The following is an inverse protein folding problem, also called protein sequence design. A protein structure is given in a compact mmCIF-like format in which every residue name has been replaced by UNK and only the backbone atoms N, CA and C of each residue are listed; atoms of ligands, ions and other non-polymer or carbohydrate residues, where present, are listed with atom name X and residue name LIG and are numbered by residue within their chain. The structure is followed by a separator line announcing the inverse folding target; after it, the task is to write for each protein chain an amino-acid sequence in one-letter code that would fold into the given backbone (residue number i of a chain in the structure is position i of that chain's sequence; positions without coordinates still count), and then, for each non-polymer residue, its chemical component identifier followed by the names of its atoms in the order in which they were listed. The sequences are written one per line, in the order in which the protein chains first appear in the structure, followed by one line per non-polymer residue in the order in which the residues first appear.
data_IF_462729128959
#
_entry.id   IF_462729128959
#
_cell.length_a   1.000
_cell.length_b   1.000
_cell.length_c   1.000
_cell.angle_alpha   90.00
_cell.angle_beta   90.00
_cell.angle_gamma   90.00
#
_symmetry.space_group_name_H-M   'P 1'
#
loop_
_entity.id
_entity.type
_entity.pdbx_description
1 polymer ?
#
# COMPACT_ATOMS: atom_id res chain seq x y z
N UNK A 1 30.40 -12.04 19.62
CA UNK A 1 28.70 -12.98 19.40
C UNK A 1 27.64 -12.46 20.03
N UNK A 2 28.03 -11.72 21.30
CA UNK A 2 27.05 -10.81 22.51
C UNK A 2 26.74 -9.48 22.20
N UNK A 3 27.39 -8.67 21.65
CA UNK A 3 27.45 -7.46 21.04
C UNK A 3 26.60 -7.40 19.44
N UNK A 4 26.93 -7.87 18.58
CA UNK A 4 26.36 -8.11 17.23
C UNK A 4 25.00 -8.45 17.61
N UNK A 5 24.55 -9.38 18.34
CA UNK A 5 23.30 -9.82 18.56
C UNK A 5 22.52 -8.45 19.24
N UNK A 6 22.96 -7.79 19.81
CA UNK A 6 22.72 -6.73 21.15
C UNK A 6 21.84 -5.57 19.81
N UNK A 7 23.31 -5.44 18.91
CA UNK A 7 23.20 -4.15 17.76
C UNK A 7 22.34 -4.52 17.44
N UNK A 8 22.20 -6.01 16.74
CA UNK A 8 21.19 -6.21 15.73
C UNK A 8 19.17 -6.22 16.35
N UNK A 9 18.80 -6.77 17.39
CA UNK A 9 18.02 -6.42 18.40
C UNK A 9 17.71 -4.96 18.82
N UNK A 10 18.39 -4.15 18.95
CA UNK A 10 18.12 -3.05 18.93
C UNK A 10 18.07 -1.87 18.17
N UNK A 11 18.18 -2.06 16.59
CA UNK A 11 17.96 -2.13 15.32
C UNK A 11 17.09 -2.48 14.48
N UNK A 12 16.15 -3.69 15.37
CA UNK A 12 14.65 -4.75 14.76
C UNK A 12 13.83 -3.38 15.68
N UNK A 13 14.41 -3.45 17.05
CA UNK A 13 13.18 -2.78 18.03
C UNK A 13 12.85 -1.19 17.38
N UNK A 14 13.97 -0.17 16.73
CA UNK A 14 13.47 0.87 15.99
C UNK A 14 12.77 0.40 14.68
N UNK A 15 12.64 -0.56 13.96
CA UNK A 15 11.69 -0.68 13.08
C UNK A 15 10.23 -0.58 13.69
N UNK A 16 9.69 -1.08 14.83
CA UNK A 16 8.09 -1.16 14.91
C UNK A 16 7.49 -0.52 15.11
N UNK A 17 7.57 1.16 15.08
CA UNK A 17 7.08 2.42 15.29
C UNK A 17 6.50 2.24 13.68
N UNK A 18 7.35 2.05 12.61
CA UNK A 18 7.67 2.05 11.59
C UNK A 18 6.06 1.40 10.64
N UNK A 19 6.47 -0.26 11.15
CA UNK A 19 5.45 -0.68 10.96
C UNK A 19 4.08 -0.71 11.51
N UNK A 20 4.12 0.15 12.43
CA UNK A 20 2.81 0.70 13.40
C UNK A 20 2.24 2.39 12.46
N UNK A 21 3.04 2.19 12.17
CA UNK A 21 2.96 3.63 10.95
C UNK A 21 2.13 2.64 9.88
N UNK A 22 2.75 2.31 8.76
CA UNK A 22 2.69 1.37 7.71
C UNK A 22 1.14 0.75 7.76
N UNK A 23 0.97 0.19 9.58
CA UNK A 23 -0.56 -0.78 9.67
C UNK A 23 -1.82 0.51 9.47
N UNK A 24 -1.64 1.75 10.52
CA UNK A 24 -2.17 3.17 10.79
C UNK A 24 -2.69 3.87 9.82
N UNK A 25 -1.80 3.44 8.62
CA UNK A 25 -1.93 4.42 7.17
C UNK A 25 -3.53 3.57 7.03
N UNK A 26 -2.86 2.43 6.55
CA UNK A 26 -3.91 1.06 6.07
C UNK A 26 -5.18 0.76 6.67
N UNK A 27 -5.37 1.11 7.29
CA UNK A 27 -5.91 0.56 8.50
C UNK A 27 -7.09 1.86 8.94
N UNK A 28 -6.50 2.90 8.90
CA UNK A 28 -7.34 4.30 8.42
C UNK A 28 -8.25 4.35 7.35
N UNK A 29 -7.33 3.97 6.44
CA UNK A 29 -8.06 4.73 4.80
C UNK A 29 -9.28 3.16 5.11
N UNK A 30 -9.03 1.74 5.56
CA UNK A 30 -10.07 0.89 4.82
C UNK A 30 -10.51 0.59 5.58
N UNK A 31 -10.50 1.29 6.95
CA UNK A 31 -11.97 0.95 7.83
C UNK A 31 -13.04 2.23 7.93
N UNK A 32 -12.26 3.17 7.63
CA UNK A 32 -13.62 4.07 7.57
C UNK A 32 -14.14 4.22 5.90
N UNK A 33 -13.20 3.75 5.05
CA UNK A 33 -14.10 3.40 3.65
C UNK A 33 -14.96 2.61 3.58
N UNK A 34 -14.82 1.26 4.46
CA UNK A 34 -16.05 0.21 3.98
C UNK A 34 -17.07 0.63 5.42
N UNK A 35 -16.94 1.32 6.07
CA UNK A 35 -18.57 1.52 7.16
C UNK A 35 -18.74 2.53 7.16
N UNK A 36 -18.66 3.49 6.05
CA UNK A 36 -19.38 4.85 5.53
C UNK A 36 -20.66 4.50 5.02
N UNK A 37 -20.84 3.41 4.47
CA UNK A 37 -22.31 3.42 3.78
C UNK A 37 -23.32 2.92 5.08
N UNK A 38 -22.68 2.99 6.19
CA UNK A 38 -23.82 2.46 7.13
C UNK A 38 -24.41 3.48 8.31
N UNK A 39 -23.91 4.79 7.98
CA UNK A 39 -24.52 5.68 8.72
C UNK A 39 -25.18 7.04 7.54
N UNK A 40 -25.30 6.50 6.59
CA UNK A 40 -26.07 7.31 5.74
C UNK A 40 -27.37 7.17 5.15
N UNK A 41 -28.49 7.90 5.42
CA UNK A 41 -30.04 7.97 5.56
C UNK A 41 -30.51 7.82 3.93
N UNK A 42 -30.00 8.11 3.26
CA UNK A 42 -30.16 8.29 1.51
C UNK A 42 -29.12 7.68 0.78
N UNK A 43 -29.38 6.66 0.05
CA UNK A 43 -28.29 5.39 -0.60
C UNK A 43 -28.09 6.56 -2.17
N UNK A 44 -29.20 6.74 -2.80
CA UNK A 44 -28.66 7.33 -4.24
C UNK A 44 -26.90 8.86 -4.08
N UNK A 45 -28.05 9.57 -2.96
CA UNK A 45 -27.03 10.84 -2.68
C UNK A 45 -26.17 10.09 -1.30
N UNK A 46 -26.01 9.24 -1.24
CA UNK A 46 -24.70 8.24 -0.21
C UNK A 46 -23.73 8.15 -1.06
N UNK A 47 -24.06 7.07 -1.92
CA UNK A 47 -22.94 6.54 -3.19
C UNK A 47 -21.98 7.58 -3.32
N UNK A 48 -22.35 8.90 -4.22
CA UNK A 48 -22.03 10.34 -4.48
C UNK A 48 -20.65 10.51 -3.39
N UNK A 49 -21.56 10.87 -2.25
CA UNK A 49 -21.14 11.39 -1.04
C UNK A 49 -19.75 10.57 -1.18
N UNK A 50 -20.24 9.31 -0.81
CA UNK A 50 -19.24 8.23 -0.57
C UNK A 50 -17.92 8.20 -1.70
N UNK A 51 -18.31 8.07 -2.53
CA UNK A 51 -17.49 8.53 -3.98
C UNK A 51 -16.45 9.76 -3.71
N UNK A 52 -16.81 10.80 -3.35
CA UNK A 52 -16.09 12.23 -2.98
C UNK A 52 -15.54 12.23 -1.95
N UNK A 53 -16.05 10.92 -0.97
CA UNK A 53 -14.78 11.15 0.81
C UNK A 53 -13.82 10.51 0.11
N UNK A 54 -14.10 9.08 -0.61
CA UNK A 54 -12.66 8.40 -1.21
C UNK A 54 -11.79 8.97 -2.05
N UNK A 55 -12.54 9.51 -2.71
CA UNK A 55 -11.35 10.33 -4.04
C UNK A 55 -11.15 12.11 -2.84
N UNK A 56 -11.22 12.08 -1.87
CA UNK A 56 -10.58 13.50 -1.38
C UNK A 56 -9.53 12.63 -0.43
N UNK A 57 -9.42 11.37 -0.16
CA UNK A 57 -8.57 10.88 0.64
C UNK A 57 -7.77 10.35 0.17
N UNK A 58 -7.65 9.45 -0.99
CA UNK A 58 -6.72 9.12 -2.08
C UNK A 58 -6.24 9.98 -3.05
N UNK A 59 -6.84 11.18 -3.08
CA UNK A 59 -6.62 12.37 -4.08
C UNK A 59 -5.15 12.84 -3.66
N UNK A 60 -5.80 13.36 -2.00
CA UNK A 60 -4.84 13.69 -1.15
C UNK A 60 -3.14 13.31 -0.95
N UNK A 61 -3.50 11.62 -1.07
CA UNK A 61 -2.53 10.93 -1.35
C UNK A 61 -1.81 11.08 -2.43
N UNK A 62 -2.06 10.96 -3.89
CA UNK A 62 -1.57 10.84 -4.69
C UNK A 62 -0.62 12.26 -5.30
N UNK A 63 -1.17 13.35 -5.05
CA UNK A 63 -1.12 14.66 -4.97
C UNK A 63 0.07 15.10 -4.35
N UNK A 64 0.30 14.47 -2.59
CA UNK A 64 1.07 14.67 -1.93
C UNK A 64 1.98 13.84 -1.24
N UNK A 65 2.19 12.78 -1.39
CA UNK A 65 3.44 11.95 -1.41
C UNK A 65 4.39 12.45 -1.85
N UNK A 66 4.56 12.76 -3.09
CA UNK A 66 5.79 12.86 -3.89
C UNK A 66 6.49 14.24 -3.21
N UNK A 67 5.59 15.04 -2.53
CA UNK A 67 5.93 16.72 -1.96
C UNK A 67 6.46 16.28 -0.50
N UNK A 68 5.58 15.39 0.34
CA UNK A 68 6.16 15.05 1.65
C UNK A 68 7.67 13.82 1.50
N UNK A 69 7.73 12.81 0.47
CA UNK A 69 8.95 12.22 0.12
C UNK A 69 9.96 12.98 -0.11
N UNK A 70 9.87 13.99 -0.76
CA UNK A 70 10.81 15.14 -0.73
C UNK A 70 11.20 15.76 0.17
N UNK A 71 9.98 16.52 0.63
CA UNK A 71 10.33 17.08 2.30
C UNK A 71 10.94 16.34 3.30
N UNK A 72 10.60 15.05 2.97
CA UNK A 72 11.50 13.66 4.48
C UNK A 72 13.20 13.79 3.78
N UNK A 73 13.52 14.25 2.61
CA UNK A 73 14.89 14.27 2.72
C UNK A 73 15.61 15.56 3.17
N UNK A 74 14.56 16.59 3.09
CA UNK A 74 14.75 17.78 3.50
C UNK A 74 15.34 18.01 5.21
N UNK A 75 13.88 17.89 5.53
CA UNK A 75 14.14 18.37 7.09
C UNK A 75 14.08 16.74 7.66
N UNK A 76 14.33 15.68 7.30
CA UNK A 76 15.01 14.42 7.88
C UNK A 76 13.26 13.52 8.03
N UNK A 77 13.41 12.36 7.85
CA UNK A 77 12.10 11.88 7.48
C UNK A 77 11.08 11.50 8.79
N UNK A 78 12.08 11.73 10.24
CA UNK A 78 11.48 11.54 11.43
C UNK A 78 10.58 12.82 11.60
N UNK A 79 10.93 14.06 11.25
CA UNK A 79 10.09 15.17 11.53
C UNK A 79 8.83 15.02 10.88
N UNK A 80 8.90 14.61 9.76
CA UNK A 80 7.88 14.14 8.94
C UNK A 80 6.64 13.21 8.92
N UNK A 81 7.49 12.18 9.37
CA UNK A 81 6.93 11.06 10.11
C UNK A 81 5.66 11.61 11.37
N UNK A 82 6.29 12.11 12.37
CA UNK A 82 5.63 12.83 13.46
C UNK A 82 5.05 13.70 13.51
N UNK A 83 5.18 14.68 12.35
CA UNK A 83 3.89 15.92 11.89
C UNK A 83 3.05 15.42 10.98
N UNK A 84 3.37 13.86 10.67
CA UNK A 84 2.09 13.73 9.49
C UNK A 84 1.04 12.74 10.68
N UNK A 85 1.43 11.76 11.19
CA UNK A 85 0.89 10.69 12.32
C UNK A 85 0.31 11.78 13.53
N UNK A 86 0.97 12.97 13.83
CA UNK A 86 0.03 14.30 14.59
C UNK A 86 -0.89 15.07 13.32
N UNK A 87 -0.58 15.26 12.55
CA UNK A 87 -1.86 15.72 11.89
C UNK A 87 -2.94 14.77 11.14
N UNK A 88 -2.69 13.56 11.26
CA UNK A 88 -3.49 12.67 11.17
C UNK A 88 -4.20 12.04 12.48
N UNK A 89 -3.91 12.47 13.37
CA UNK A 89 -4.70 12.11 14.76
C UNK A 89 -5.83 13.39 15.02
N UNK A 90 -5.16 14.62 14.32
CA UNK A 90 -5.65 15.85 14.68
C UNK A 90 -7.03 16.08 14.02
N UNK A 91 -6.66 15.56 12.57
CA UNK A 91 -8.03 15.43 11.70
C UNK A 91 -8.76 14.14 11.78
N UNK A 92 -8.18 13.43 12.56
CA UNK A 92 -9.51 12.27 12.89
C UNK A 92 -10.19 12.91 14.35
N UNK A 93 -9.63 13.58 15.09
CA UNK A 93 -9.97 14.26 16.38
C UNK A 93 -10.79 15.62 16.37
N UNK A 94 -10.59 16.31 15.14
CA UNK A 94 -11.89 16.90 14.73
C UNK A 94 -13.23 16.77 14.30
N UNK A 95 -12.90 15.96 13.81
CA UNK A 95 -14.41 14.90 13.45
C UNK A 95 -15.05 14.34 15.36
N UNK A 96 -14.70 13.87 15.67
CA UNK A 96 -15.06 13.79 17.33
C UNK A 96 -15.50 14.48 17.47
N UNK A 97 -15.17 15.77 17.61
CA UNK A 97 -15.73 17.13 18.24
C UNK A 97 -16.47 17.61 17.72
N UNK A 98 -16.67 17.82 16.05
CA UNK A 98 -17.55 18.05 15.67
C UNK A 98 -18.89 17.30 15.66
N UNK A 99 -18.25 16.33 15.66
CA UNK A 99 -19.29 15.03 15.07
C UNK A 99 -21.09 15.07 14.53
N UNK A 100 -20.53 15.81 13.65
CA UNK A 100 -20.96 15.90 11.72
C UNK A 100 -21.27 15.55 10.92
N UNK A 101 -21.73 14.50 10.25
CA UNK A 101 -21.07 14.12 8.75
C UNK A 101 -21.19 14.87 7.72
N UNK A 102 -21.58 16.27 8.14
CA UNK A 102 -21.32 17.42 6.90
C UNK A 102 -20.53 17.77 6.53
N UNK A 103 -19.20 17.71 8.10
CA UNK A 103 -17.72 17.83 7.92
C UNK A 103 -17.17 16.87 7.50
N UNK A 104 -16.75 15.55 7.54
CA UNK A 104 -16.80 14.36 7.37
C UNK A 104 -15.43 14.82 6.06
N UNK A 105 -16.10 15.34 4.73
CA UNK A 105 -15.06 15.51 4.24
C UNK A 105 -13.78 16.43 4.35
N UNK A 106 -13.72 17.24 5.18
CA UNK A 106 -12.41 17.54 5.86
C UNK A 106 -11.99 16.74 6.78
N UNK A 107 -12.32 16.13 7.28
CA UNK A 107 -11.64 14.82 8.12
C UNK A 107 -11.12 13.87 6.93
N UNK A 108 -11.08 13.37 5.87
CA UNK A 108 -11.19 12.84 5.42
C UNK A 108 -10.02 13.30 4.32
N UNK A 109 -10.27 14.77 4.03
CA UNK A 109 -9.36 15.55 3.05
C UNK A 109 -7.94 15.71 4.36
N UNK A 110 -8.23 16.04 5.31
CA UNK A 110 -7.23 16.21 6.36
C UNK A 110 -6.24 14.32 6.65
N UNK A 111 -7.09 13.55 6.81
CA UNK A 111 -6.17 12.04 6.99
C UNK A 111 -5.53 11.91 5.54
N UNK A 112 -5.64 11.88 4.60
CA UNK A 112 -5.41 11.49 3.45
C UNK A 112 -3.78 12.53 3.28
N UNK A 113 -4.10 13.82 3.65
CA UNK A 113 -2.62 14.83 3.27
C UNK A 113 -2.20 14.46 4.53
N UNK A 114 -2.16 14.24 5.92
CA UNK A 114 -1.55 13.35 6.57
C UNK A 114 -1.20 12.30 6.47
N UNK A 115 -2.09 10.96 5.77
CA UNK A 115 -0.97 9.45 5.62
C UNK A 115 -0.05 10.23 4.44
N UNK A 116 -0.50 11.07 3.16
CA UNK A 116 0.79 11.34 2.46
C UNK A 116 2.30 11.63 2.72
N UNK A 117 2.57 11.88 4.25
CA UNK A 117 3.78 12.62 5.01
C UNK A 117 4.16 11.71 5.38
N UNK A 118 3.16 10.78 6.46
CA UNK A 118 3.65 10.08 7.31
C UNK A 118 3.97 8.40 6.38
N UNK A 119 3.35 7.80 5.37
CA UNK A 119 3.70 7.03 4.60
C UNK A 119 5.15 6.68 4.17
N UNK A 120 5.17 7.36 2.94
CA UNK A 120 6.58 7.46 2.45
C UNK A 120 8.11 8.22 3.54
N UNK A 121 8.07 8.86 4.66
CA UNK A 121 8.63 8.59 5.74
C UNK A 121 9.07 7.58 6.42
N UNK A 122 7.81 6.59 6.91
CA UNK A 122 8.17 5.40 7.20
C UNK A 122 9.22 4.65 6.55
N UNK A 123 8.44 4.81 4.93
CA UNK A 123 9.02 4.00 4.21
C UNK A 123 10.27 4.23 3.67
N UNK A 124 10.71 5.44 3.81
CA UNK A 124 12.19 5.87 3.82
C UNK A 124 13.03 5.56 4.90
N UNK A 125 12.57 5.88 6.41
CA UNK A 125 13.09 5.09 7.09
C UNK A 125 13.35 4.21 7.55
N UNK A 126 12.38 2.85 6.50
CA UNK A 126 12.83 1.82 6.84
C UNK A 126 14.01 1.40 6.02
N UNK A 127 13.76 1.82 4.44
CA UNK A 127 15.04 1.54 3.96
C UNK A 127 16.88 2.14 4.34
N UNK A 128 16.64 3.58 5.21
CA UNK A 128 17.80 3.81 6.08
C UNK A 128 18.19 3.59 7.07
N UNK A 129 17.67 3.03 7.89
CA UNK A 129 17.33 1.70 8.89
C UNK A 129 18.35 0.72 8.62
N UNK A 130 18.09 -0.10 7.48
CA UNK A 130 18.65 -1.15 7.03
C UNK A 130 19.58 -1.65 6.53
N UNK A 131 20.63 -2.11 6.97
CA UNK A 131 21.10 -2.64 6.59
C UNK A 131 21.34 -3.11 4.80
N UNK A 132 22.47 -3.17 4.29
CA UNK A 132 22.42 -3.35 2.74
C UNK A 132 22.30 -4.36 2.68
N UNK A 133 21.40 -5.11 2.11
CA UNK A 133 21.49 -6.80 1.30
C UNK A 133 20.40 -7.49 2.78
N UNK A 134 19.72 -6.78 3.24
CA UNK A 134 18.38 -6.70 4.35
C UNK A 134 17.06 -6.31 4.18
N UNK A 135 17.03 -5.54 2.65
CA UNK A 135 15.90 -4.21 2.56
C UNK A 135 14.97 -5.43 2.07
N UNK A 136 15.09 -6.30 1.30
CA UNK A 136 14.07 -7.76 1.25
C UNK A 136 13.21 -7.99 2.67
N UNK A 137 13.89 -8.57 3.52
CA UNK A 137 13.08 -8.73 4.83
C UNK A 137 12.73 -7.52 5.46
N UNK A 138 13.18 -6.31 5.74
CA UNK A 138 13.00 -5.26 5.86
C UNK A 138 11.11 -4.67 5.73
N UNK A 139 11.71 -4.20 3.55
CA UNK A 139 10.33 -4.37 3.45
C UNK A 139 8.98 -5.56 3.14
N UNK A 140 9.41 -6.77 3.32
CA UNK A 140 8.53 -7.82 3.73
C UNK A 140 7.79 -7.84 5.09
N UNK A 141 8.47 -7.25 5.84
CA UNK A 141 7.97 -6.91 7.27
C UNK A 141 6.79 -5.80 7.61
N UNK A 142 7.72 -5.05 6.88
CA UNK A 142 7.05 -3.58 6.64
C UNK A 142 5.31 -4.07 5.92
N UNK A 143 5.79 -4.23 4.76
CA UNK A 143 4.80 -4.53 3.94
C UNK A 143 3.35 -5.75 4.44
N UNK A 144 3.65 -6.62 5.01
CA UNK A 144 3.03 -7.39 5.87
C UNK A 144 2.00 -6.82 7.25
N UNK A 145 2.54 -6.00 8.00
CA UNK A 145 1.40 -5.03 8.66
C UNK A 145 0.77 -4.45 8.43
N UNK A 146 1.66 -2.92 6.84
CA UNK A 146 0.55 -2.84 6.42
C UNK A 146 -0.68 -3.65 5.81
N UNK A 147 -0.61 -4.70 5.20
CA UNK A 147 -1.26 -5.51 4.76
C UNK A 147 -2.13 -6.03 5.75
N UNK A 148 -2.03 -6.24 7.17
CA UNK A 148 -2.53 -6.62 8.63
C UNK A 148 -4.00 -4.85 8.47
N UNK A 149 -2.85 -4.14 8.38
CA UNK A 149 -4.18 -2.87 8.19
C UNK A 149 -4.54 -3.01 7.25
N UNK A 150 -5.34 -3.34 6.19
CA UNK A 150 -6.09 -3.52 4.75
C UNK A 150 -6.93 -4.49 4.79
N UNK A 151 -6.53 -5.77 5.46
CA UNK A 151 -7.63 -6.90 5.91
C UNK A 151 -8.35 -6.33 7.34
N UNK A 152 -7.63 -6.09 8.27
CA UNK A 152 -8.42 -5.67 9.77
C UNK A 152 -9.32 -4.29 9.91
N UNK A 153 -8.84 -3.62 8.85
CA UNK A 153 -9.44 -2.01 8.60
C UNK A 153 -10.90 -2.40 8.39
N UNK A 154 -11.54 -3.15 7.85
CA UNK A 154 -12.81 -3.56 7.57
C UNK A 154 -13.13 -3.89 8.87
N UNK A 155 -13.16 -5.16 9.04
CA UNK A 155 -13.70 -6.11 10.03
C UNK A 155 -13.69 -4.94 11.86
N UNK A 156 -12.22 -4.63 11.91
CA UNK A 156 -12.48 -4.31 13.36
C UNK A 156 -13.37 -2.83 13.09
N UNK A 157 -13.04 -2.32 12.00
CA UNK A 157 -14.11 -0.66 11.72
C UNK A 157 -15.43 -1.00 11.76
N UNK A 158 -15.83 -2.22 11.25
CA UNK A 158 -17.45 -2.38 11.38
C UNK A 158 -17.20 -2.66 13.02
N UNK A 159 -16.63 -3.57 13.55
CA UNK A 159 -17.12 -3.82 14.69
C UNK A 159 -17.09 -2.39 15.86
N UNK A 160 -16.31 -1.50 15.37
CA UNK A 160 -16.03 -0.37 16.16
C UNK A 160 -17.24 0.74 16.30
N UNK A 161 -17.66 1.05 14.66
CA UNK A 161 -18.65 1.09 13.88
C UNK A 161 -20.28 0.47 14.56
N UNK A 162 -20.18 -0.58 14.65
CA UNK A 162 -21.45 -0.98 15.49
C UNK A 162 -21.58 -0.68 16.86
N UNK A 163 -20.50 -0.35 17.86
CA UNK A 163 -20.27 -0.15 19.27
C UNK A 163 -20.76 1.54 19.46
N UNK A 164 -20.38 1.84 18.72
CA UNK A 164 -20.45 3.67 18.92
C UNK A 164 -20.65 4.35 17.56
N UNK A 165 -20.19 3.99 16.43
CA UNK A 165 -20.87 5.03 15.48
C UNK A 165 -19.18 5.47 14.79
N UNK A 166 -19.60 6.33 13.92
CA UNK A 166 -17.98 6.60 13.64
C UNK A 166 -17.41 7.47 13.96
N UNK A 167 -17.89 8.15 15.11
CA UNK A 167 -17.42 9.00 15.77
C UNK A 167 -15.98 8.22 16.96
N UNK A 168 -16.89 7.09 17.28
CA UNK A 168 -15.68 5.68 17.95
C UNK A 168 -14.74 5.47 17.21
N UNK A 169 -15.10 5.14 15.94
CA UNK A 169 -14.22 4.83 14.83
C UNK A 169 -13.09 5.72 14.73
N UNK A 170 -13.54 7.31 14.48
CA UNK A 170 -12.67 8.30 14.44
C UNK A 170 -11.54 8.61 15.57
N UNK A 171 -12.31 8.11 16.74
CA UNK A 171 -11.39 8.57 17.48
C UNK A 171 -10.35 7.23 18.38
N UNK A 172 -10.56 6.44 18.21
CA UNK A 172 -9.66 5.38 18.14
C UNK A 172 -8.65 5.59 16.59
N UNK A 173 -8.79 5.85 15.48
CA UNK A 173 -8.06 6.18 14.57
C UNK A 173 -7.43 7.30 15.11
N UNK A 174 -7.63 8.44 16.13
CA UNK A 174 -6.55 9.36 16.65
C UNK A 174 -5.96 9.39 17.73
N UNK A 175 -6.47 8.25 18.87
CA UNK A 175 -5.37 7.59 19.73
C UNK A 175 -4.86 6.72 18.87
N UNK A 176 -4.78 5.38 18.47
CA UNK A 176 -3.87 4.97 17.66
C UNK A 176 -2.82 5.62 16.92
N UNK A 177 -2.84 7.18 16.24
CA UNK A 177 -1.93 7.50 15.42
C UNK A 177 -1.08 8.30 16.82
N UNK A 178 -1.88 9.00 17.44
CA UNK A 178 -1.46 9.79 18.66
C UNK A 178 -0.18 8.06 19.68
N UNK A 179 -0.92 7.47 19.52
CA UNK A 179 0.46 6.54 20.46
C UNK A 179 1.66 5.88 19.21
N UNK A 180 1.27 5.97 18.43
CA UNK A 180 2.28 5.66 17.38
C UNK A 180 2.98 6.82 17.23
N UNK A 181 2.89 7.67 16.97
CA UNK A 181 3.72 9.20 17.08
C UNK A 181 4.73 9.44 18.41
N UNK A 182 3.95 8.99 19.87
CA UNK A 182 4.69 8.56 20.71
C UNK A 182 5.93 7.84 20.88
N UNK A 183 5.33 6.80 20.10
CA UNK A 183 6.18 5.41 20.22
C UNK A 183 7.40 6.01 19.13
N UNK A 184 7.09 6.07 17.98
CA UNK A 184 8.37 6.22 16.64
C UNK A 184 9.17 7.84 17.35
N UNK A 185 8.23 9.02 18.10
CA UNK A 185 9.16 9.82 18.77
C UNK A 185 10.54 9.92 19.34
N UNK A 186 10.49 8.53 20.65
CA UNK A 186 11.10 7.89 21.21
C UNK A 186 12.02 7.10 20.89
N UNK A 187 11.50 5.84 20.10
CA UNK A 187 12.65 4.97 19.79
C UNK A 187 13.09 4.65 17.98
N UNK A 188 12.23 5.78 17.39
CA UNK A 188 13.12 6.16 15.87
C UNK A 188 14.03 7.18 16.10
N UNK A 189 15.59 6.63 15.62
CA UNK A 189 16.58 7.60 15.49
C UNK A 189 16.04 9.22 14.65
N UNK A 190 16.94 9.67 15.25
CA UNK A 190 16.92 10.97 14.56
C UNK A 190 17.93 10.85 13.26
N UNK A 191 17.31 10.88 11.88
CA UNK A 191 18.40 10.55 11.07
C UNK A 191 18.31 12.13 10.20
N UNK A 192 19.58 12.58 10.46
CA UNK A 192 19.73 13.86 9.80
C UNK A 192 19.38 14.09 8.17
N UNK A 193 19.17 15.00 7.71
CA UNK A 193 18.52 15.37 6.35
C UNK A 193 20.93 15.60 5.82
N UNK A 194 20.58 15.06 4.53
CA UNK A 194 22.15 13.95 3.97
C UNK A 194 22.30 16.00 3.12
N UNK A 195 23.17 16.30 2.83
CA UNK A 195 23.79 17.29 1.56
C UNK A 195 23.04 16.99 1.00
N UNK A 196 22.60 18.21 -0.49
CA UNK A 196 21.99 18.08 -0.91
C UNK A 196 22.60 18.58 -2.20
N UNK A 197 22.95 17.41 -3.73
CA UNK A 197 23.38 17.77 -4.39
C UNK A 197 21.78 18.61 -5.31
N UNK A 198 22.25 20.24 -5.87
CA UNK A 198 21.18 20.91 -6.66
C UNK A 198 20.56 19.83 -7.67
N UNK A 199 19.06 19.73 -7.44
CA UNK A 199 18.52 19.01 -8.60
C UNK A 199 17.86 20.13 -9.82
N UNK A 200 17.61 19.57 -10.59
CA UNK A 200 16.59 20.54 -11.84
C UNK A 200 15.81 19.64 -11.35
N UNK A 201 14.32 20.45 -12.35
CA UNK A 201 13.04 19.32 -12.73
C UNK A 201 13.79 18.74 -13.82
N UNK A 202 14.48 18.77 -14.73
CA UNK A 202 14.93 18.31 -15.85
C UNK A 202 15.58 17.06 -15.08
N UNK A 203 16.43 17.03 -14.38
CA UNK A 203 16.78 15.66 -13.26
C UNK A 203 16.33 15.08 -12.96
N UNK A 204 15.44 15.29 -12.14
CA UNK A 204 14.18 14.63 -11.85
C UNK A 204 13.13 13.95 -12.91
N UNK A 205 12.37 14.65 -13.63
CA UNK A 205 12.61 13.72 -14.56
C UNK A 205 12.76 12.56 -15.48
N UNK A 206 15.01 12.86 -15.92
CA UNK A 206 15.13 12.10 -16.25
C UNK A 206 15.41 10.97 -15.17
N UNK A 207 15.51 10.81 -13.94
CA UNK A 207 15.56 9.60 -12.91
C UNK A 207 14.36 9.21 -12.70
N UNK A 208 13.14 10.27 -13.01
CA UNK A 208 11.44 9.25 -13.34
C UNK A 208 11.25 8.29 -14.37
N UNK A 209 11.76 8.71 -14.77
CA UNK A 209 11.64 7.92 -16.68
C UNK A 209 13.23 6.81 -16.93
N UNK A 210 13.76 6.92 -15.73
CA UNK A 210 15.19 5.09 -15.46
C UNK A 210 14.40 4.20 -15.52
N UNK A 211 15.16 3.31 -16.30
CA UNK A 211 14.08 2.45 -15.97
C UNK A 211 14.53 1.48 -15.05
N UNK A 212 15.45 1.90 -13.74
CA UNK A 212 15.90 1.21 -12.70
C UNK A 212 14.54 1.89 -11.63
N UNK A 213 14.23 3.08 -12.02
CA UNK A 213 13.13 3.41 -11.14
C UNK A 213 11.74 3.09 -12.14
N UNK A 214 11.74 3.06 -13.08
CA UNK A 214 9.88 2.56 -13.75
C UNK A 214 9.91 1.16 -13.94
N UNK A 215 10.90 0.15 -14.16
CA UNK A 215 10.47 -1.24 -13.87
C UNK A 215 9.91 -1.69 -12.57
N UNK A 216 10.98 -1.31 -11.63
CA UNK A 216 9.87 -1.60 -10.07
C UNK A 216 8.84 -1.01 -9.94
N UNK A 217 8.69 0.71 -10.07
CA UNK A 217 7.40 1.26 -9.95
C UNK A 217 6.24 0.67 -10.26
N UNK A 218 6.38 0.11 -12.14
CA UNK A 218 5.30 -0.13 -12.93
C UNK A 218 5.01 -1.90 -12.29
N UNK A 219 5.75 -2.30 -11.86
CA UNK A 219 5.44 -3.43 -11.15
C UNK A 219 4.73 -3.60 -9.36
N UNK A 220 5.23 -2.05 -8.90
CA UNK A 220 4.84 -2.01 -7.85
C UNK A 220 2.85 -1.66 -8.16
N UNK A 221 2.70 -0.82 -9.00
CA UNK A 221 1.54 -0.49 -9.64
C UNK A 221 0.45 -1.72 -10.15
N UNK A 222 1.09 -2.01 -10.86
CA UNK A 222 0.83 -3.60 -11.52
C UNK A 222 0.27 -4.04 -10.29
N UNK A 223 1.00 -4.66 -8.95
CA UNK A 223 0.70 -5.53 -8.28
C UNK A 223 -0.29 -4.88 -7.58
N UNK A 224 -0.46 -3.61 -6.88
CA UNK A 224 -1.68 -2.59 -6.33
C UNK A 224 -2.97 -2.58 -7.20
N UNK A 225 -2.88 -2.39 -8.35
CA UNK A 225 -3.73 -2.27 -9.60
C UNK A 225 -4.81 -4.15 -9.51
N UNK A 226 -4.00 -5.48 -9.32
CA UNK A 226 -4.52 -6.75 -9.25
C UNK A 226 -5.26 -7.22 -7.95
N UNK A 227 -4.56 -6.55 -6.63
CA UNK A 227 -4.96 -6.11 -5.80
C UNK A 227 -6.38 -5.43 -4.94
N UNK A 228 -6.48 -4.62 -5.90
CA UNK A 228 -7.40 -4.00 -5.56
C UNK A 228 -8.42 -4.61 -6.76
N UNK A 229 -8.12 -4.75 -7.54
CA UNK A 229 -9.48 -5.68 -8.61
C UNK A 229 -9.79 -7.04 -7.80
N UNK A 230 -8.87 -7.77 -6.96
CA UNK A 230 -9.14 -8.63 -6.13
C UNK A 230 -10.10 -8.38 -5.85
N UNK A 231 -10.20 -7.38 -4.35
CA UNK A 231 -10.84 -6.89 -3.41
C UNK A 231 -12.18 -7.04 -3.91
N UNK A 232 -11.86 -5.82 -5.10
CA UNK A 232 -13.24 -5.17 -5.42
C UNK A 232 -13.97 -5.81 -6.09
N UNK A 233 -13.64 -6.69 -7.19
CA UNK A 233 -14.20 -7.57 -8.07
C UNK A 233 -14.23 -8.88 -8.13
N UNK A 234 -13.51 -9.97 -7.43
CA UNK A 234 -13.80 -11.30 -7.35
C UNK A 234 -15.05 -11.68 -6.16
N UNK A 235 -15.20 -10.84 -5.36
CA UNK A 235 -17.16 -10.92 -4.94
C UNK A 235 -17.96 -10.57 -5.90
N UNK A 236 -17.57 -9.70 -6.95
CA UNK A 236 -18.50 -9.67 -7.76
C UNK A 236 -19.16 -10.77 -8.81
N UNK A 237 -17.74 -11.06 -9.27
CA UNK A 237 -17.48 -12.13 -9.67
C UNK A 237 -18.11 -13.60 -9.20
N UNK A 238 -18.06 -13.61 -8.11
CA UNK A 238 -18.88 -14.68 -6.95
C UNK A 238 -20.08 -14.62 -7.20
N UNK A 239 -20.76 -13.32 -6.76
CA UNK A 239 -21.94 -13.16 -7.06
C UNK A 239 -22.78 -13.86 -8.02
N UNK A 240 -22.36 -13.26 -9.53
CA UNK A 240 -22.27 -13.68 -10.60
C UNK A 240 -22.41 -14.96 -10.88
N UNK A 241 -21.81 -15.85 -10.33
CA UNK A 241 -21.95 -17.05 -10.31
C UNK A 241 -22.43 -17.82 -9.05
N UNK A 242 -23.36 -17.74 -8.58
CA UNK A 242 -24.29 -17.40 -6.97
C UNK A 242 -23.50 -18.11 -6.03
N UNK A 243 -22.70 -17.63 -5.93
CA UNK A 243 -22.25 -18.02 -4.60
C UNK A 243 -22.33 -16.36 -3.51
N UNK A 244 -23.01 -17.02 -2.16
CA UNK A 244 -23.19 -16.30 -1.20
C UNK A 244 -22.49 -15.51 -0.73
N UNK A 245 -22.57 -14.59 0.06
CA UNK A 245 -21.78 -13.68 0.69
C UNK A 245 -20.62 -13.91 1.83
N UNK A 246 -20.62 -15.39 2.17
CA UNK A 246 -19.88 -16.19 3.00
C UNK A 246 -18.55 -16.36 1.93
N UNK A 247 -19.07 -17.41 0.65
CA UNK A 247 -17.82 -17.77 -0.15
C UNK A 247 -17.17 -16.67 -1.07
N UNK A 248 -17.79 -15.45 -0.74
CA UNK A 248 -16.87 -13.93 -1.47
C UNK A 248 -16.16 -13.17 -0.52
N UNK A 249 -16.84 -13.49 0.39
CA UNK A 249 -15.98 -12.74 1.59
C UNK A 249 -14.42 -13.45 1.90
N UNK A 250 -15.06 -14.45 2.23
CA UNK A 250 -13.84 -15.53 1.91
C UNK A 250 -12.80 -16.05 1.22
N UNK A 251 -13.29 -15.33 0.19
CA UNK A 251 -11.69 -15.24 -0.98
C UNK A 251 -10.98 -13.89 -1.12
N UNK A 252 -11.97 -12.78 -0.61
CA UNK A 252 -11.29 -11.44 0.07
C UNK A 252 -10.14 -12.26 0.60
N UNK A 253 -10.28 -12.68 1.92
CA UNK A 253 -9.47 -13.28 3.06
C UNK A 253 -8.82 -13.90 2.68
N UNK A 254 -8.90 -14.83 2.02
CA UNK A 254 -7.81 -16.03 1.65
C UNK A 254 -7.19 -14.94 0.32
N UNK A 255 -6.96 -14.02 -0.45
CA UNK A 255 -6.62 -12.90 -1.05
C UNK A 255 -5.85 -12.15 -0.01
N UNK A 256 -6.16 -11.38 0.80
CA UNK A 256 -5.46 -10.55 1.67
C UNK A 256 -4.28 -11.32 2.75
N UNK A 257 -4.54 -12.48 3.26
CA UNK A 257 -3.67 -13.03 3.96
C UNK A 257 -2.54 -14.02 3.03
N UNK A 258 -3.05 -14.47 1.92
CA UNK A 258 -1.38 -15.13 1.00
C UNK A 258 -0.96 -13.59 0.73
N UNK A 259 -1.36 -12.56 0.31
CA UNK A 259 -0.50 -11.42 0.47
C UNK A 259 0.55 -11.27 1.25
N UNK A 260 -0.34 -10.91 2.96
CA UNK A 260 0.20 -10.57 3.90
C UNK A 260 1.79 -11.62 4.18
N UNK A 261 1.32 -12.84 4.15
CA UNK A 261 2.13 -13.80 4.26
C UNK A 261 2.89 -13.96 3.25
N UNK A 262 2.82 -13.94 2.21
CA UNK A 262 3.94 -14.04 1.15
C UNK A 262 5.10 -12.92 1.50
N UNK A 263 4.59 -11.61 1.98
CA UNK A 263 5.88 -10.81 1.64
C UNK A 263 7.09 -10.48 2.40
N UNK A 264 6.91 -11.23 3.64
CA UNK A 264 8.09 -11.17 4.68
C UNK A 264 8.86 -12.85 4.16
N UNK A 265 8.16 -13.78 3.41
CA UNK A 265 8.99 -14.86 3.02
C UNK A 265 9.79 -14.63 1.56
N UNK A 266 9.37 -13.67 0.97
CA UNK A 266 9.50 -13.56 -0.74
C UNK A 266 10.75 -12.51 0.05
N UNK A 267 10.53 -11.31 0.89
CA UNK A 267 11.80 -10.47 1.33
C UNK A 267 12.59 -11.52 1.96
N UNK A 268 12.72 -12.77 3.21
CA UNK A 268 13.65 -12.95 3.16
C UNK A 268 14.80 -14.13 2.46
N UNK A 269 13.98 -14.88 1.15
CA UNK A 269 14.26 -15.30 -0.06
C UNK A 269 15.34 -14.03 -0.90
N UNK A 270 15.10 -12.99 -1.41
CA UNK A 270 15.64 -11.97 -1.59
C UNK A 270 17.32 -11.64 -0.98
N UNK A 271 16.94 -11.15 0.55
CA UNK A 271 18.48 -11.46 1.30
C UNK A 271 19.10 -12.62 1.73
N UNK A 272 18.36 -13.88 1.46
CA UNK A 272 19.09 -15.23 1.41
C UNK A 272 20.09 -15.67 0.34
N UNK A 273 19.57 -14.65 -0.95
CA UNK A 273 19.92 -14.95 -1.95
C UNK A 273 19.44 -16.00 -2.60
N UNK A 274 18.65 -16.51 -2.61
CA UNK A 274 17.66 -17.48 -2.95
C UNK A 274 16.99 -16.92 -4.20
N UNK A 275 16.84 -15.75 -4.25
CA UNK A 275 15.91 -15.38 -5.48
C UNK A 275 16.92 -13.85 -5.61
N UNK A 276 16.86 -13.03 -7.18
CA UNK A 276 16.96 -11.90 -7.57
C UNK A 276 15.90 -11.21 -7.80
N UNK A 277 15.72 -9.82 -7.38
CA UNK A 277 14.96 -8.76 -7.48
C UNK A 277 14.24 -9.36 -8.51
N UNK A 278 14.55 -9.17 -9.89
CA UNK A 278 14.22 -9.42 -11.09
C UNK A 278 13.57 -10.59 -11.53
N UNK A 279 14.17 -11.94 -10.73
CA UNK A 279 13.28 -13.34 -11.10
C UNK A 279 12.11 -13.06 -10.23
N UNK A 280 12.34 -12.68 -8.91
CA UNK A 280 11.03 -12.29 -8.16
C UNK A 280 9.84 -11.66 -8.66
N UNK A 281 10.39 -10.23 -8.82
CA UNK A 281 9.41 -9.75 -9.55
C UNK A 281 8.40 -10.40 -10.62
N UNK A 282 9.64 -10.80 -11.95
CA UNK A 282 8.72 -11.50 -13.21
C UNK A 282 7.77 -12.69 -12.58
N UNK A 283 8.36 -13.79 -11.50
CA UNK A 283 7.56 -14.59 -10.79
C UNK A 283 5.81 -13.96 -10.24
N UNK A 284 6.33 -13.49 -9.74
CA UNK A 284 5.33 -12.29 -9.23
C UNK A 284 4.45 -11.91 -10.06
N UNK A 285 4.78 -11.71 -10.92
CA UNK A 285 3.91 -10.68 -12.04
C UNK A 285 2.88 -11.60 -13.09
N UNK A 286 3.74 -13.03 -13.13
CA UNK A 286 3.48 -14.14 -13.89
C UNK A 286 2.23 -14.46 -13.27
N UNK A 287 2.59 -14.85 -11.83
CA UNK A 287 1.46 -15.94 -10.81
C UNK A 287 0.52 -14.73 -10.54
N UNK A 288 0.59 -13.82 -10.50
CA UNK A 288 -0.51 -12.18 -10.30
C UNK A 288 -1.24 -12.25 -11.49
N UNK A 289 -1.22 -12.70 -13.16
CA UNK A 289 -1.39 -12.37 -14.43
C UNK A 289 -2.24 -13.85 -14.34
N UNK A 290 -1.61 -14.97 -14.04
CA UNK A 290 -2.27 -16.21 -13.93
C UNK A 290 -3.78 -15.89 -13.42
N UNK A 291 -2.89 -15.61 -11.74
CA UNK A 291 -4.56 -15.70 -10.82
C UNK A 291 -5.84 -14.66 -11.47
N UNK A 292 -5.63 -13.43 -12.25
CA UNK A 292 -6.60 -12.86 -12.62
C UNK A 292 -7.05 -13.54 -14.09
N UNK A 293 -6.13 -14.59 -14.54
CA UNK A 293 -6.89 -15.01 -16.17
C UNK A 293 -7.62 -16.13 -15.06
N UNK A 294 -7.24 -16.54 -13.88
CA UNK A 294 -8.16 -17.83 -13.41
C UNK A 294 -9.84 -17.14 -12.62
N UNK A 295 -9.54 -16.11 -12.55
CA UNK A 295 -10.41 -15.59 -12.13
C UNK A 295 -11.70 -15.58 -13.16
N UNK A 296 -11.18 -15.70 -14.41
CA UNK A 296 -11.98 -15.50 -15.57
C UNK A 296 -13.04 -17.09 -15.49
N UNK A 297 -12.60 -17.59 -14.60
CA UNK A 297 -13.36 -19.44 -14.63
C UNK A 297 -14.61 -19.57 -13.36
N UNK A 298 -15.47 -19.28 -13.52
CA UNK A 298 -16.55 -19.45 -12.67
C UNK A 298 -16.57 -20.57 -11.64
N UNK A 299 -17.12 -19.49 -10.55
CA UNK A 299 -17.47 -20.65 -9.80
C UNK A 299 -16.72 -20.74 -8.53
N UNK A 300 -16.73 -21.38 -7.23
CA UNK A 300 -15.92 -20.94 -6.09
C UNK A 300 -14.23 -21.35 -6.44
N UNK A 301 -14.38 -22.57 -7.34
CA UNK A 301 -12.49 -23.06 -7.25
C UNK A 301 -11.79 -21.93 -7.82
N UNK A 302 -12.37 -21.68 -9.34
CA UNK A 302 -11.97 -20.34 -10.24
C UNK A 302 -11.30 -19.16 -8.94
N UNK A 303 -12.94 -18.78 -8.11
CA UNK A 303 -12.15 -17.30 -7.47
C UNK A 303 -11.36 -17.62 -6.29
N UNK A 304 -11.51 -18.77 -5.58
CA UNK A 304 -10.59 -19.17 -4.62
C UNK A 304 -9.19 -19.28 -5.16
N UNK A 305 -8.62 -20.32 -6.34
CA UNK A 305 -7.28 -20.34 -6.59
C UNK A 305 -6.89 -18.75 -7.55
N UNK A 306 -7.84 -17.87 -7.65
CA UNK A 306 -7.28 -16.96 -8.19
C UNK A 306 -7.11 -15.56 -7.13
N UNK A 307 -7.74 -16.13 -5.89
CA UNK A 307 -7.54 -15.25 -4.99
C UNK A 307 -6.12 -15.64 -3.78
N UNK A 308 -5.99 -16.83 -4.37
CA UNK A 308 -4.56 -17.07 -3.78
C UNK A 308 -3.62 -17.00 -4.89
N UNK A 309 -3.59 -17.12 -6.04
CA UNK A 309 -2.44 -16.68 -6.81
C UNK A 309 -2.16 -15.10 -7.16
N UNK A 310 -3.08 -13.76 -6.81
CA UNK A 310 -3.19 -12.48 -7.00
C UNK A 310 -2.27 -12.47 -5.53
N UNK A 311 -2.57 -13.10 -4.60
CA UNK A 311 -2.61 -12.33 -2.96
C UNK A 311 -0.63 -13.30 -2.95
N UNK A 312 -0.51 -14.29 -3.39
CA UNK A 312 0.89 -14.48 -3.30
C UNK A 312 1.35 -13.47 -4.55
N UNK A 313 1.26 -13.73 -5.26
CA UNK A 313 1.92 -12.66 -6.58
C UNK A 313 2.42 -11.18 -6.02
N UNK A 314 0.97 -10.64 -5.63
CA UNK A 314 1.35 -9.43 -4.85
C UNK A 314 2.10 -9.64 -4.01
N UNK A 315 2.35 -10.05 -3.28
CA UNK A 315 3.16 -10.20 -2.05
C UNK A 315 4.24 -10.70 -2.31
N UNK A 316 4.81 -11.45 -3.37
CA UNK A 316 5.96 -11.07 -3.82
C UNK A 316 6.68 -10.12 -4.49
N UNK A 317 5.74 -9.68 -5.05
CA UNK A 317 6.61 -8.19 -5.68
C UNK A 317 6.59 -7.03 -5.31
N UNK A 318 5.83 -7.10 -3.71
CA UNK A 318 5.43 -5.83 -2.89
C UNK A 318 7.30 -5.05 -2.51
N UNK A 319 7.57 -6.25 -1.44
CA UNK A 319 9.05 -6.24 -0.66
C UNK A 319 10.00 -6.01 -1.41
N UNK A 320 9.91 -7.13 -3.21
CA UNK A 320 11.01 -6.91 -4.29
C UNK A 320 11.48 -5.35 -4.78
N UNK A 321 9.76 -5.10 -4.97
CA UNK A 321 10.05 -3.64 -6.16
C UNK A 321 10.81 -2.68 -4.67
N UNK A 322 9.81 -2.49 -3.43
CA UNK A 322 10.72 -1.21 -2.43
C UNK A 322 12.26 -2.16 -2.51
N UNK A 323 12.49 -3.24 -2.07
CA UNK A 323 13.92 -3.44 -1.79
C UNK A 323 14.68 -2.68 -3.51
N UNK A 324 14.77 -3.01 -4.46
CA UNK A 324 15.01 -2.87 -5.86
C UNK A 324 15.28 -1.37 -5.70
N UNK A 325 14.53 -0.26 -5.31
CA UNK A 325 14.13 1.15 -5.04
C UNK A 325 15.01 1.53 -4.47
N UNK A 326 14.89 1.14 -3.27
CA UNK A 326 16.04 1.65 -1.69
C UNK A 326 17.54 1.09 -2.26
N UNK A 327 18.20 0.18 -3.15
CA UNK A 327 19.44 -0.69 -3.23
C UNK A 327 19.60 0.45 -4.68
N UNK A 328 18.77 0.93 -5.69
CA UNK A 328 19.56 1.59 -6.62
C UNK A 328 19.26 3.22 -5.78
N UNK A 329 18.80 4.21 -4.87
CA UNK A 329 18.55 4.80 -4.28
C UNK A 329 19.85 5.46 -3.79
N UNK A 330 20.63 6.88 -3.87
CA UNK A 330 21.21 7.42 -2.71
C UNK A 330 20.36 7.61 -1.52
N UNK A 331 21.04 7.73 -0.78
CA UNK A 331 20.32 7.79 1.04
C UNK A 331 19.59 9.32 0.30
N UNK A 332 20.40 10.27 -0.06
CA UNK A 332 19.98 11.85 -0.10
C UNK A 332 18.67 11.91 -0.75
N UNK A 333 18.10 10.74 -1.36
CA UNK A 333 16.86 11.17 -2.50
C UNK A 333 15.74 9.82 -2.29
N UNK A 334 15.92 9.37 -0.49
CA UNK A 334 15.38 7.89 -0.44
C UNK A 334 14.23 8.32 -0.46
N UNK A 335 13.06 9.81 0.31
CA UNK A 335 12.18 10.19 0.76
C UNK A 335 11.25 10.44 -1.12
N UNK A 336 12.40 11.10 -1.63
CA UNK A 336 11.86 11.14 -2.70
C UNK A 336 11.55 10.45 -3.33
N UNK A 337 12.37 9.41 -3.69
CA UNK A 337 11.93 7.93 -4.36
C UNK A 337 11.02 7.07 -3.79
N UNK A 338 11.20 6.84 -1.96
CA UNK A 338 9.87 6.03 -1.54
C UNK A 338 8.29 7.02 -1.97
N UNK A 339 8.41 8.15 -2.07
CA UNK A 339 7.08 8.79 -2.31
C UNK A 339 6.73 9.06 -3.52
N UNK A 340 7.53 8.84 -4.80
CA UNK A 340 7.63 8.34 -5.91
C UNK A 340 6.80 7.09 -5.90
N UNK A 341 7.15 6.36 -5.55
CA UNK A 341 6.93 4.84 -5.78
C UNK A 341 5.35 4.14 -4.82
N UNK A 342 5.15 4.57 -3.50
CA UNK A 342 3.51 5.03 -3.18
C UNK A 342 2.65 5.73 -4.46
N UNK A 343 3.17 6.67 -4.62
CA UNK A 343 2.29 7.18 -5.47
C UNK A 343 2.15 6.50 -7.10
N UNK A 344 3.52 5.46 -7.31
CA UNK A 344 3.11 4.71 -8.61
C UNK A 344 1.89 3.35 -8.04
N UNK A 345 2.01 3.10 -6.49
CA UNK A 345 0.91 2.02 -5.99
C UNK A 345 -0.43 2.77 -6.21
N UNK A 346 -0.69 4.39 -5.81
CA UNK A 346 -2.08 4.59 -5.92
C UNK A 346 -2.81 4.82 -6.83
N UNK A 347 -1.76 5.31 -7.95
CA UNK A 347 -2.04 4.70 -9.50
C UNK A 347 -2.46 3.49 -9.99
N UNK A 348 -2.24 2.84 -9.14
CA UNK A 348 -2.44 1.39 -9.38
C UNK A 348 -3.79 0.83 -9.00
N UNK A 349 -3.63 1.56 -7.70
CA UNK A 349 -4.81 1.08 -6.92
C UNK A 349 -6.17 1.22 -7.55
N UNK A 350 -6.28 2.75 -7.76
CA UNK A 350 -7.65 3.26 -8.52
C UNK A 350 -7.41 2.78 -9.87
N UNK A 351 -6.19 2.82 -10.86
CA UNK A 351 -6.21 2.13 -11.92
C UNK A 351 -7.41 1.68 -12.40
N UNK A 352 -6.33 -0.16 -11.49
CA UNK A 352 -6.70 -1.40 -11.68
C UNK A 352 -8.41 -1.34 -11.82
N UNK A 353 -8.90 -1.18 -10.61
CA UNK A 353 -10.76 -0.79 -11.00
C UNK A 353 -11.12 -0.11 -12.05
N UNK A 354 -10.81 0.66 -12.58
CA UNK A 354 -10.96 1.71 -13.64
C UNK A 354 -10.84 1.43 -14.93
N UNK A 355 -9.52 0.26 -15.23
CA UNK A 355 -9.66 -0.79 -16.17
C UNK A 355 -10.62 -1.75 -16.74
N UNK A 356 -10.88 -2.30 -14.85
CA UNK A 356 -11.11 -3.52 -15.15
C UNK A 356 -13.20 -3.28 -15.09
N UNK A 357 -13.61 -2.57 -14.72
CA UNK A 357 -14.57 -1.52 -14.76
C UNK A 357 -15.16 -0.60 -16.20
N UNK A 358 -14.22 0.14 -16.46
CA UNK A 358 -14.32 0.64 -17.99
C UNK A 358 -14.50 -0.48 -19.52
N UNK A 359 -13.44 -1.67 -19.03
CA UNK A 359 -14.07 -3.12 -20.08
C UNK A 359 -14.82 -3.61 -19.74
N UNK A 360 -15.85 -3.85 -18.83
CA UNK A 360 -16.56 -4.56 -18.41
C UNK A 360 -18.10 -3.32 -18.69
N UNK A 361 -18.23 -2.32 -19.13
CA UNK A 361 -19.03 -1.64 -19.20
C UNK A 361 -19.37 -1.68 -20.55
N UNK A 362 -18.45 -2.34 -21.62
CA UNK A 362 -18.50 -2.16 -22.93
C UNK A 362 -18.71 -3.75 -23.40
N UNK A 363 -17.79 -4.39 -22.53
CA UNK A 363 -17.75 -5.79 -22.86
C UNK A 363 -18.39 -7.18 -21.51
N UNK A 364 -17.60 -7.59 -20.48
CA UNK A 364 -17.83 -8.51 -19.42
C UNK A 364 -16.81 -8.28 -18.41
N UNK A 365 -16.93 -8.50 -17.50
CA UNK A 365 -15.78 -8.49 -16.44
C UNK A 365 -14.87 -9.25 -16.31
N UNK A 366 -15.12 -10.42 -17.09
CA UNK A 366 -14.41 -11.52 -17.53
C UNK A 366 -12.86 -11.06 -18.44
N UNK A 367 -13.73 -9.99 -19.57
CA UNK A 367 -12.67 -9.43 -20.44
C UNK A 367 -12.11 -8.51 -19.72
N UNK A 368 -12.91 -7.69 -18.25
CA UNK A 368 -12.00 -7.05 -17.74
C UNK A 368 -10.36 -7.39 -17.32
N UNK A 369 -10.87 -8.90 -16.59
CA UNK A 369 -9.76 -9.42 -15.92
C UNK A 369 -8.59 -9.81 -16.65
N UNK A 370 -9.51 -10.23 -18.02
CA UNK A 370 -8.20 -10.75 -19.10
C UNK A 370 -7.26 -9.61 -19.57
N UNK A 371 -8.02 -7.99 -19.23
CA UNK A 371 -6.88 -7.07 -19.97
C UNK A 371 -6.37 -6.92 -19.26
N UNK A 372 -6.15 -6.87 -17.60
CA UNK A 372 -5.44 -6.77 -16.65
C UNK A 372 -4.52 -7.47 -16.68
N UNK A 373 -4.55 -8.98 -17.00
CA UNK A 373 -3.86 -9.88 -16.65
C UNK A 373 -2.70 -9.95 -17.95
N UNK A 374 -3.46 -9.20 -18.77
CA UNK A 374 -2.37 -9.22 -20.21
C UNK A 374 -1.53 -7.58 -19.89
N UNK A 375 -1.76 -6.60 -19.54
CA UNK A 375 -1.57 -5.57 -19.03
C UNK A 375 -0.13 -5.80 -18.02
N UNK A 376 -0.99 -6.92 -16.81
CA UNK A 376 0.43 -7.33 -16.03
C UNK A 376 1.32 -8.75 -16.08
N UNK A 377 1.28 -9.34 -17.56
CA UNK A 377 2.23 -9.97 -18.20
C UNK A 377 3.29 -9.01 -19.07
N UNK A 378 2.67 -8.24 -19.97
CA UNK A 378 3.47 -6.99 -20.57
C UNK A 378 4.52 -6.54 -19.94
N UNK A 379 4.30 -6.27 -18.66
CA UNK A 379 5.13 -5.40 -17.53
C UNK A 379 5.96 -6.36 -17.13
N UNK A 380 5.79 -7.95 -16.96
CA UNK A 380 6.58 -9.10 -16.15
C UNK A 380 7.60 -9.69 -17.43
N UNK A 381 6.95 -9.31 -18.62
CA UNK A 381 7.93 -9.57 -20.07
C UNK A 381 9.08 -8.59 -19.92
N UNK A 382 8.54 -6.95 -20.15
CA UNK A 382 9.77 -6.05 -19.97
C UNK A 382 11.06 -6.12 -18.63
N UNK A 383 10.42 -6.42 -17.69
CA UNK A 383 11.47 -7.11 -16.64
C UNK A 383 12.20 -8.18 -16.74
N UNK A 384 11.53 -9.13 -17.32
CA UNK A 384 12.76 -9.73 -17.46
C UNK A 384 13.61 -9.74 -18.86
N UNK A 385 13.26 -9.16 -20.06
CA UNK A 385 13.86 -8.53 -21.03
C UNK A 385 15.55 -7.70 -20.59
N UNK A 386 14.72 -7.24 -19.65
CA UNK A 386 16.08 -5.58 -18.97
C UNK A 386 17.25 -7.07 -18.37
N UNK A 387 16.85 -8.52 -17.91
CA UNK A 387 17.89 -8.99 -17.16
C UNK A 387 18.73 -9.63 -18.50
N UNK A 388 18.36 -10.15 -19.48
CA UNK A 388 19.10 -10.42 -20.89
C UNK A 388 20.22 -9.56 -21.16
N UNK A 389 20.02 -8.38 -21.45
CA UNK A 389 20.70 -6.92 -21.75
C UNK A 389 21.88 -6.46 -20.96
N UNK A 390 21.91 -7.39 -19.58
CA UNK A 390 22.95 -7.15 -18.49
C UNK A 390 23.88 -8.49 -18.75
N UNK A 391 23.43 -9.36 -18.96
CA UNK A 391 24.19 -10.38 -18.86
C UNK A 391 24.58 -10.44 -20.06
#
# INVERSE_FOLDING_TARGET
MSEDKAQAEGAQWQMWPLYAAGFTTAFGAHAVAANLVFDLDDLANSLLYLGLLLALYDGAEVLLKPVFGTLADRIGAKPVLLGGLVAFAAASFLFVVVADTDWLWLARLGQGAAASAFSPAASSSVARLTRKGKHGSAFGTYGFYKSLGYTLGPLLGGVIVWIGGLTLLFAVMAVLALVVAIWAKVVVPALPPLPRARQTVVDLARRLSDRQFLGPTAALAASTAALSVGVGFLPVAGVDAGLGPIATGAAVSVLALCAAFAQPRAGRALDAGKITVERGVAWGLVITAAGLALAMIPGLVGILVAAVAVGVGTGIITPLGFAALAASTPEERMGQTMGAAELGRELGDAGGPLIVAGVAAVATLTAGFGVLAVITLLIGADSARQRTLRE
#
